data_IF_764552513262
#
_entry.id   IF_764552513262
#
_cell.length_a   1.000
_cell.length_b   1.000
_cell.length_c   1.000
_cell.angle_alpha   90.00
_cell.angle_beta   90.00
_cell.angle_gamma   90.00
#
_symmetry.space_group_name_H-M   'P 1'
#
loop_
_entity.id
_entity.type
_entity.pdbx_description
1 polymer ?
#
# COMPACT_ATOMS: atom_id res chain seq x y z
N UNK A 1 2.23 16.74 -8.74
CA UNK A 1 2.94 15.53 -7.81
C UNK A 1 1.43 14.07 -7.88
N UNK A 2 1.58 13.27 -8.16
CA UNK A 2 1.24 11.85 -8.37
C UNK A 2 -0.17 11.82 -7.56
N UNK A 3 -0.88 12.07 -6.73
CA UNK A 3 -1.74 12.23 -6.25
C UNK A 3 -2.60 13.37 -6.10
N UNK A 4 -3.33 13.55 -7.15
CA UNK A 4 -4.14 14.73 -7.52
C UNK A 4 -5.45 15.22 -6.83
N UNK A 5 -5.68 16.52 -6.33
CA UNK A 5 -6.78 16.79 -5.61
C UNK A 5 -8.13 16.14 -6.54
N UNK A 6 -8.61 15.82 -7.15
CA UNK A 6 -9.30 15.27 -7.72
C UNK A 6 -9.59 13.99 -7.37
N UNK A 7 -8.46 13.52 -7.35
CA UNK A 7 -8.67 11.90 -6.70
C UNK A 7 -8.53 11.72 -5.60
N UNK A 8 -7.95 12.53 -4.60
CA UNK A 8 -8.66 12.84 -3.21
C UNK A 8 -9.87 12.74 -2.44
N UNK A 9 -10.69 14.18 -3.73
CA UNK A 9 -12.20 14.12 -3.73
C UNK A 9 -12.94 12.82 -4.31
N UNK A 10 -12.72 12.44 -4.94
CA UNK A 10 -13.16 10.99 -5.21
C UNK A 10 -13.68 9.98 -4.09
N UNK A 11 -12.09 9.70 -3.98
CA UNK A 11 -12.21 8.97 -2.56
C UNK A 11 -13.22 9.18 -0.80
N UNK A 12 -13.14 10.70 -0.81
CA UNK A 12 -13.84 11.63 0.29
C UNK A 12 -14.73 11.80 -0.17
N UNK A 13 -15.74 11.59 -1.50
CA UNK A 13 -17.41 11.50 -1.89
C UNK A 13 -17.68 10.02 -1.59
N UNK A 14 -17.05 9.13 -2.14
CA UNK A 14 -17.05 7.85 -1.31
C UNK A 14 -17.46 7.25 -0.41
N UNK A 15 -16.91 8.47 0.82
CA UNK A 15 -16.23 8.04 1.98
C UNK A 15 -17.96 9.10 2.78
N UNK A 16 -18.55 9.91 1.36
CA UNK A 16 -19.90 10.86 2.48
C UNK A 16 -19.71 12.14 2.39
N UNK A 17 -18.10 12.52 2.61
CA UNK A 17 -17.29 13.72 2.74
C UNK A 17 -18.31 14.78 1.91
N UNK A 18 -19.06 16.00 2.71
CA UNK A 18 -19.47 16.82 1.26
C UNK A 18 -18.39 18.10 1.36
N UNK A 19 -17.80 18.56 2.18
CA UNK A 19 -16.41 19.70 2.27
C UNK A 19 -15.47 19.28 2.70
N UNK A 20 -14.02 19.44 2.03
CA UNK A 20 -13.15 18.92 2.55
C UNK A 20 -11.96 20.57 2.84
N UNK A 21 -11.59 21.07 3.79
CA UNK A 21 -10.34 22.09 3.93
C UNK A 21 -9.61 21.44 3.16
N UNK A 22 -8.84 22.68 2.54
CA UNK A 22 -7.84 23.08 2.04
C UNK A 22 -6.53 22.14 2.79
N UNK A 23 -6.43 22.28 3.64
CA UNK A 23 -5.03 21.87 4.51
C UNK A 23 -5.04 19.96 4.19
N UNK A 24 -6.30 19.23 4.21
CA UNK A 24 -6.48 17.93 4.53
C UNK A 24 -6.00 17.32 2.96
N UNK A 25 -5.77 17.67 1.89
CA UNK A 25 -5.34 17.49 0.76
C UNK A 25 -3.49 17.25 0.76
N UNK A 26 -3.14 18.04 1.80
CA UNK A 26 -1.38 17.59 1.98
C UNK A 26 -1.75 16.24 3.29
N UNK A 27 -1.93 16.29 3.87
CA UNK A 27 -2.06 15.60 5.48
C UNK A 27 -2.54 14.25 4.35
N UNK A 28 -3.81 13.86 3.90
CA UNK A 28 -3.69 13.13 3.09
C UNK A 28 -2.65 12.33 1.87
N UNK A 29 -1.99 13.04 0.82
CA UNK A 29 -0.35 12.83 0.51
C UNK A 29 0.37 11.64 1.94
N UNK A 30 0.46 12.44 3.22
CA UNK A 30 1.41 12.20 3.81
C UNK A 30 0.91 10.59 4.34
N UNK A 31 -0.29 10.78 4.28
CA UNK A 31 -0.55 9.28 4.80
C UNK A 31 -0.48 8.25 3.97
N UNK A 32 -1.23 8.65 2.40
CA UNK A 32 -0.78 8.09 1.81
C UNK A 32 0.53 7.06 1.48
N UNK A 33 1.44 8.34 1.57
CA UNK A 33 2.88 7.81 1.26
C UNK A 33 3.59 6.90 2.72
N UNK A 34 3.42 7.26 3.64
CA UNK A 34 3.60 6.73 4.75
C UNK A 34 3.04 5.26 5.21
N UNK A 35 1.67 5.15 4.85
CA UNK A 35 0.88 3.32 4.68
C UNK A 35 1.66 3.02 3.60
N UNK A 36 2.28 3.37 2.43
CA UNK A 36 2.70 2.45 1.37
C UNK A 36 4.02 2.65 1.75
N UNK A 37 5.31 2.82 2.68
CA UNK A 37 6.31 3.01 2.88
C UNK A 37 6.53 1.88 3.92
N UNK A 38 5.38 1.79 4.56
CA UNK A 38 5.38 0.50 5.76
C UNK A 38 4.99 -0.62 5.57
N UNK A 39 3.84 -1.23 3.84
CA UNK A 39 3.65 -2.10 3.18
C UNK A 39 5.63 -2.60 2.35
N UNK A 40 5.95 -1.73 1.70
CA UNK A 40 6.81 -1.94 1.09
C UNK A 40 8.47 -2.26 1.95
N UNK A 41 8.39 -1.75 3.18
CA UNK A 41 9.24 -2.08 3.92
C UNK A 41 9.01 -3.70 4.65
N UNK A 42 7.66 -4.01 4.74
CA UNK A 42 7.60 -5.39 5.33
C UNK A 42 7.59 -6.31 3.85
N UNK A 43 7.36 -5.57 2.81
CA UNK A 43 7.74 -6.83 1.68
C UNK A 43 9.27 -6.97 1.50
N UNK A 44 10.41 -5.76 1.89
CA UNK A 44 11.39 -6.12 1.24
C UNK A 44 12.07 -6.87 2.71
N UNK A 45 11.71 -7.05 4.05
CA UNK A 45 11.90 -7.25 5.00
C UNK A 45 11.37 -9.14 4.49
N UNK A 46 10.08 -9.19 3.66
CA UNK A 46 9.77 -10.90 3.70
C UNK A 46 10.75 -11.22 2.37
N UNK A 47 11.21 -10.90 1.58
CA UNK A 47 12.29 -11.40 0.61
C UNK A 47 13.38 -11.38 1.46
N UNK A 48 14.39 -10.59 1.92
CA UNK A 48 15.28 -11.07 2.45
C UNK A 48 15.50 -11.92 3.64
N UNK A 49 14.34 -12.05 4.18
CA UNK A 49 13.73 -13.24 5.10
C UNK A 49 13.86 -14.71 4.05
N UNK A 50 13.44 -14.30 2.98
CA UNK A 50 13.63 -15.84 2.58
C UNK A 50 14.70 -16.14 1.54
N UNK A 51 15.50 -15.13 1.58
CA UNK A 51 16.71 -15.38 0.69
C UNK A 51 17.57 -16.71 1.47
N UNK A 52 17.96 -17.41 0.58
CA UNK A 52 19.18 -18.66 1.09
C UNK A 52 20.54 -18.55 0.05
N UNK A 53 21.44 -18.83 0.59
CA UNK A 53 22.79 -18.80 -0.84
C UNK A 53 22.41 -19.42 -2.09
N UNK A 54 21.86 -20.66 -2.22
CA UNK A 54 20.88 -20.90 -3.51
C UNK A 54 20.26 -20.16 -4.26
N UNK A 55 19.28 -18.92 -3.47
CA UNK A 55 18.28 -19.05 -3.87
C UNK A 55 18.07 -17.11 -3.39
N UNK A 56 18.30 -16.28 -4.52
CA UNK A 56 17.86 -15.11 -3.98
C UNK A 56 17.28 -14.62 -4.58
N UNK A 57 15.97 -13.37 -3.97
CA UNK A 57 14.70 -13.21 -4.90
C UNK A 57 14.72 -11.59 -4.90
N UNK A 58 14.55 -10.86 -6.64
CA UNK A 58 14.83 -10.02 -6.09
C UNK A 58 13.64 -9.14 -6.72
N UNK A 59 12.80 -10.19 -7.27
CA UNK A 59 11.00 -9.88 -7.59
C UNK A 59 10.42 -9.84 -7.06
N UNK A 60 9.50 -8.63 -6.60
CA UNK A 60 8.52 -9.14 -5.88
C UNK A 60 7.19 -9.54 -6.51
N UNK A 61 6.39 -10.50 -5.83
CA UNK A 61 5.26 -11.28 -6.89
C UNK A 61 4.18 -10.88 -6.08
N UNK A 62 2.69 -10.85 -6.23
CA UNK A 62 1.26 -10.76 -5.56
C UNK A 62 1.27 -11.25 -4.56
N UNK A 63 1.96 -12.62 -4.40
CA UNK A 63 1.88 -13.25 -3.40
C UNK A 63 2.44 -12.71 -1.91
N UNK A 64 3.13 -11.85 -2.12
CA UNK A 64 4.26 -11.39 -1.53
C UNK A 64 3.98 -10.08 -1.09
N UNK A 65 2.75 -9.56 -1.19
CA UNK A 65 1.99 -8.32 -1.14
C UNK A 65 1.15 -8.67 -0.16
N UNK A 66 -0.21 -9.53 -0.99
CA UNK A 66 -0.84 -10.67 -0.35
C UNK A 66 -0.65 -11.04 1.30
N UNK A 67 0.95 -11.70 1.55
CA UNK A 67 1.16 -12.38 2.47
C UNK A 67 1.31 -10.96 3.75
N UNK A 68 2.44 -9.82 3.06
CA UNK A 68 2.78 -9.25 3.92
C UNK A 68 0.90 -8.32 4.41
N UNK A 69 0.05 -8.09 3.35
CA UNK A 69 -1.45 -7.47 3.71
C UNK A 69 -1.84 -8.24 4.67
N UNK A 70 -2.25 -9.46 4.69
CA UNK A 70 -2.53 -10.42 5.56
C UNK A 70 -1.74 -10.24 7.09
N UNK A 71 -0.67 -9.92 7.34
CA UNK A 71 0.18 -9.80 8.63
C UNK A 71 0.11 -8.52 9.00
N UNK A 72 -0.44 -7.74 8.18
CA UNK A 72 -0.90 -5.76 9.07
C UNK A 72 -2.42 -5.74 9.30
N UNK A 73 -2.54 -7.43 9.10
CA UNK A 73 -4.42 -7.11 9.43
C UNK A 73 -5.45 -6.37 8.28
N UNK A 74 -4.60 -6.22 7.00
CA UNK A 74 -5.78 -6.01 5.85
C UNK A 74 -5.46 -6.75 4.91
N UNK A 75 -6.26 -8.06 5.14
CA UNK A 75 -6.39 -9.14 4.16
C UNK A 75 -7.12 -8.97 2.79
N UNK A 76 -6.78 -9.25 1.35
CA UNK A 76 -7.28 -8.90 0.06
C UNK A 76 -7.58 -9.91 -0.26
N UNK A 77 -8.77 -10.57 -0.71
CA UNK A 77 -8.85 -11.28 -1.86
C UNK A 77 -9.00 -10.83 -3.07
N UNK A 78 -9.00 -12.24 -4.30
CA UNK A 78 -8.69 -12.07 -5.44
C UNK A 78 -7.55 -11.79 -6.55
N UNK A 79 -6.38 -12.41 -5.44
CA UNK A 79 -5.15 -12.21 -5.56
C UNK A 79 -4.26 -13.40 -5.95
N UNK A 80 -4.76 -14.71 -5.65
CA UNK A 80 -4.44 -16.23 -4.97
C UNK A 80 -4.25 -16.91 -6.52
N UNK A 81 -4.49 -16.16 -7.67
CA UNK A 81 -4.42 -17.04 -9.16
C UNK A 81 -3.64 -16.23 -10.10
N UNK A 82 -2.06 -15.60 -9.73
CA UNK A 82 -1.19 -15.63 -10.68
C UNK A 82 0.28 -16.40 -10.13
#
# INVERSE_FOLDING_TARGET
>A
MGITKPAIRRLARRGGIVRIQKAIYKTVREIVVSRLQTILEQVVMLLESTDTPAKTRKIVTSSDIVFVLKRLGTTVYGFDNH
#
